data_IF_436805932082
#
_entry.id   IF_436805932082
#
_cell.length_a   1.000
_cell.length_b   1.000
_cell.length_c   1.000
_cell.angle_alpha   90.00
_cell.angle_beta   90.00
_cell.angle_gamma   90.00
#
_symmetry.space_group_name_H-M   'P 1'
#
loop_
_entity.id
_entity.type
_entity.pdbx_description
1 polymer ?
#
# COMPACT_ATOMS: atom_id res chain seq x y z
N UNK A 1 5.06 0.60 23.14
CA UNK A 1 6.10 0.87 24.37
C UNK A 1 6.74 -0.52 24.22
N UNK A 2 7.65 -0.45 23.82
CA UNK A 2 9.24 -1.88 24.00
C UNK A 2 10.05 -1.41 24.40
N UNK A 3 10.35 -0.48 25.61
CA UNK A 3 11.68 -0.46 26.13
C UNK A 3 11.85 -1.81 26.82
N UNK A 4 12.81 -2.38 26.10
CA UNK A 4 13.39 -3.56 27.94
C UNK A 4 13.69 -2.47 29.34
N UNK A 5 12.55 -2.43 30.07
CA UNK A 5 12.66 -2.19 31.28
C UNK A 5 13.93 -2.72 32.01
N UNK A 6 15.10 -1.70 32.23
CA UNK A 6 16.21 -2.14 32.45
C UNK A 6 15.43 -1.98 34.08
N UNK A 7 14.64 -1.78 34.79
CA UNK A 7 13.92 -1.56 36.16
C UNK A 7 14.73 -2.53 37.36
N UNK A 8 15.03 -2.28 38.24
CA UNK A 8 15.48 -3.45 39.11
C UNK A 8 17.20 -4.21 39.00
N UNK A 9 17.88 -3.85 38.14
CA UNK A 9 19.25 -3.73 38.12
C UNK A 9 19.57 -3.31 39.09
N UNK A 10 20.94 -3.70 39.69
CA UNK A 10 21.34 -2.97 40.87
C UNK A 10 23.20 -2.69 40.35
N UNK A 11 23.78 -1.53 40.44
CA UNK A 11 24.94 -1.19 40.13
C UNK A 11 25.80 -1.73 41.01
N UNK A 12 25.38 -1.48 42.44
CA UNK A 12 26.02 -1.90 43.68
C UNK A 12 26.48 -3.61 43.78
N UNK A 13 25.51 -4.28 43.09
CA UNK A 13 25.29 -5.79 43.71
C UNK A 13 27.19 -6.71 43.21
N UNK A 14 27.91 -5.90 42.18
CA UNK A 14 29.04 -6.35 41.91
C UNK A 14 30.20 -5.46 42.71
N UNK A 15 30.22 -4.60 43.86
CA UNK A 15 30.84 -3.46 44.51
C UNK A 15 30.65 -4.11 46.14
N UNK A 16 32.09 -4.10 46.52
CA UNK A 16 32.19 -4.30 48.34
C UNK A 16 32.80 -3.80 48.98
N UNK A 17 32.81 -2.87 49.33
CA UNK A 17 33.79 -2.50 50.91
C UNK A 17 34.63 -3.21 51.32
N UNK A 18 35.87 -2.79 51.73
CA UNK A 18 37.25 -3.56 52.54
C UNK A 18 36.97 -3.72 53.76
N UNK A 19 36.03 -2.88 54.38
CA UNK A 19 35.98 -2.60 55.71
C UNK A 19 34.38 -3.15 56.29
N UNK A 20 33.73 -3.96 54.99
CA UNK A 20 32.38 -4.05 55.10
C UNK A 20 31.32 -3.06 55.12
N UNK A 21 31.56 -1.39 54.98
CA UNK A 21 30.78 -0.75 54.70
C UNK A 21 29.36 -1.18 53.63
N UNK A 22 28.62 -0.14 53.92
CA UNK A 22 27.40 -0.26 53.63
C UNK A 22 27.58 0.60 52.19
N UNK A 23 27.81 0.44 50.70
CA UNK A 23 27.55 1.52 50.01
C UNK A 23 26.55 1.83 49.43
N UNK A 24 26.58 3.03 49.00
CA UNK A 24 25.20 4.06 48.24
C UNK A 24 26.19 4.10 46.64
N UNK A 25 25.01 4.49 45.73
CA UNK A 25 25.28 4.81 44.21
C UNK A 25 25.13 6.12 43.98
N UNK A 26 26.23 6.84 43.34
CA UNK A 26 26.16 8.58 43.37
C UNK A 26 26.55 8.71 41.60
N UNK A 27 25.51 8.90 40.64
CA UNK A 27 25.04 9.32 39.45
C UNK A 27 26.69 10.31 39.29
N UNK A 28 27.65 9.97 38.35
CA UNK A 28 28.28 10.96 38.07
C UNK A 28 28.21 11.37 36.66
N UNK A 29 27.61 10.67 35.37
CA UNK A 29 27.63 11.14 34.16
C UNK A 29 26.35 10.18 33.42
N UNK A 30 25.48 11.67 33.11
CA UNK A 30 24.24 10.43 32.81
C UNK A 30 24.29 10.18 31.15
N UNK A 31 23.08 9.01 31.02
CA UNK A 31 23.00 8.41 29.43
C UNK A 31 22.76 9.65 28.14
N UNK A 32 23.45 9.71 27.18
CA UNK A 32 22.85 10.61 26.19
C UNK A 32 21.70 10.50 25.05
N UNK A 33 20.88 8.79 25.47
CA UNK A 33 19.97 8.63 24.53
C UNK A 33 18.82 7.94 25.00
N UNK A 34 18.94 8.15 26.36
CA UNK A 34 17.59 8.22 27.21
C UNK A 34 17.30 8.97 28.84
N UNK A 35 16.51 8.50 29.07
CA UNK A 35 16.33 9.10 30.50
C UNK A 35 17.00 8.35 31.79
N UNK A 36 17.61 8.58 32.79
CA UNK A 36 18.00 7.33 33.70
C UNK A 36 17.83 8.16 35.28
N UNK A 37 17.02 7.71 35.75
CA UNK A 37 16.71 7.55 37.43
C UNK A 37 18.14 6.65 38.14
N UNK A 38 18.87 6.91 38.73
CA UNK A 38 19.74 6.07 39.49
C UNK A 38 19.54 6.59 41.29
N UNK A 39 19.00 5.30 42.05
CA UNK A 39 19.03 5.47 43.14
C UNK A 39 20.20 5.09 43.92
N UNK A 40 20.09 5.55 45.80
CA UNK A 40 21.08 5.62 46.32
C UNK A 40 21.83 3.81 47.06
N UNK A 41 20.03 3.14 46.83
CA UNK A 41 20.39 2.02 46.78
C UNK A 41 20.86 1.31 45.72
N UNK A 42 21.59 1.93 44.88
CA UNK A 42 21.95 1.09 43.46
C UNK A 42 20.78 0.38 42.24
N UNK A 43 19.99 0.62 42.91
CA UNK A 43 18.76 0.01 41.61
C UNK A 43 18.57 1.15 40.63
N UNK A 44 18.27 0.90 39.81
CA UNK A 44 18.10 2.19 38.57
C UNK A 44 17.23 1.60 37.30
N UNK A 45 16.32 2.94 36.97
CA UNK A 45 15.66 2.59 35.34
C UNK A 45 15.92 3.71 34.93
N UNK A 46 15.55 2.74 33.27
CA UNK A 46 16.01 3.66 32.34
C UNK A 46 15.29 4.18 31.03
N UNK A 47 15.17 4.71 30.59
CA UNK A 47 13.99 5.17 29.54
C UNK A 47 14.79 5.49 28.42
N UNK A 48 14.97 4.69 27.38
CA UNK A 48 15.79 5.18 25.63
C UNK A 48 14.60 6.62 25.35
N UNK A 49 15.48 7.11 24.19
CA UNK A 49 14.56 8.30 23.59
C UNK A 49 13.75 7.51 22.79
N UNK A 50 12.81 8.24 22.27
CA UNK A 50 11.61 7.38 21.32
C UNK A 50 12.32 7.36 20.01
N UNK A 51 12.77 5.96 19.39
CA UNK A 51 13.23 5.46 17.93
C UNK A 51 14.94 5.01 18.26
N UNK A 52 15.02 5.13 19.56
CA UNK A 52 16.99 5.04 20.20
C UNK A 52 16.66 3.25 20.36
N UNK A 53 17.47 3.02 18.83
CA UNK A 53 18.31 1.66 19.80
C UNK A 53 19.60 1.40 19.69
N UNK A 54 20.53 0.72 20.07
CA UNK A 54 22.00 0.73 19.92
C UNK A 54 22.61 0.79 21.94
N UNK A 55 23.98 1.38 21.44
CA UNK A 55 24.58 1.04 23.17
C UNK A 55 23.84 2.26 23.64
N UNK A 56 24.43 2.27 24.74
CA UNK A 56 23.84 3.74 25.49
C UNK A 56 24.64 3.87 27.17
N UNK A 57 25.19 4.93 27.77
CA UNK A 57 26.21 4.36 28.89
C UNK A 57 25.81 5.29 29.69
N UNK A 58 26.05 4.93 31.24
CA UNK A 58 26.12 6.38 31.78
C UNK A 58 27.27 6.05 33.43
N UNK A 59 27.71 6.55 34.11
CA UNK A 59 29.02 6.81 35.10
C UNK A 59 28.40 6.85 36.46
N UNK A 60 28.74 6.18 37.17
CA UNK A 60 28.32 6.05 38.92
C UNK A 60 29.50 5.73 39.72
N UNK A 61 29.78 6.18 41.14
CA UNK A 61 30.76 5.98 42.23
C UNK A 61 29.60 5.01 42.90
N UNK A 62 30.36 4.39 43.96
CA UNK A 62 30.36 3.27 44.85
C UNK A 62 30.65 4.64 45.99
N UNK A 63 29.86 4.83 46.98
CA UNK A 63 29.92 5.68 48.60
C UNK A 63 29.99 4.85 49.87
N UNK A 64 30.47 4.58 50.47
CA UNK A 64 30.67 4.34 52.01
C UNK A 64 30.24 5.04 52.98
N UNK A 65 29.64 6.92 52.38
CA UNK A 65 29.54 7.94 53.44
C UNK A 65 30.78 8.09 53.99
N UNK A 66 32.14 7.73 53.78
CA UNK A 66 33.19 8.44 54.14
C UNK A 66 34.06 8.50 52.73
N UNK A 67 34.03 7.61 51.92
CA UNK A 67 34.89 7.98 50.81
C UNK A 67 33.98 7.51 49.36
N UNK A 68 34.79 7.90 47.97
CA UNK A 68 34.15 7.27 46.69
C UNK A 68 35.16 6.51 46.10
N UNK A 69 34.70 5.64 45.62
CA UNK A 69 35.35 4.75 44.42
C UNK A 69 35.62 5.62 43.80
N UNK A 70 36.39 4.74 42.51
CA UNK A 70 36.83 5.32 40.90
C UNK A 70 35.32 5.09 40.40
N UNK A 71 35.30 5.95 39.15
CA UNK A 71 34.49 6.40 38.11
C UNK A 71 34.19 5.08 37.82
N UNK A 72 33.16 4.48 37.90
CA UNK A 72 32.53 3.08 37.33
C UNK A 72 31.54 3.02 36.03
N UNK A 73 31.46 2.24 34.66
CA UNK A 73 30.52 2.46 33.63
C UNK A 73 30.29 1.64 33.39
N UNK A 74 28.74 1.95 33.15
CA UNK A 74 27.44 0.78 33.28
C UNK A 74 27.09 0.97 31.44
N UNK A 75 27.34 -0.08 30.40
CA UNK A 75 27.01 -0.15 29.02
C UNK A 75 25.30 -0.67 29.15
N UNK A 76 24.62 0.37 28.37
CA UNK A 76 22.83 -0.17 27.99
C UNK A 76 22.55 -0.92 26.42
N UNK A 77 22.46 -1.68 26.29
CA UNK A 77 21.82 -1.93 24.70
C UNK A 77 20.47 -1.70 24.58
N UNK A 78 20.03 -1.25 24.39
CA UNK A 78 18.77 -0.92 23.54
C UNK A 78 18.78 -2.21 22.31
N UNK A 79 17.78 -3.21 22.41
CA UNK A 79 17.72 -3.56 20.80
C UNK A 79 16.51 -2.47 19.82
N UNK A 80 16.78 -2.79 18.65
CA UNK A 80 15.74 -2.32 18.17
C UNK A 80 14.41 -3.24 17.94
N UNK A 81 13.42 -2.15 18.07
CA UNK A 81 11.90 -3.38 17.85
C UNK A 81 11.73 -3.85 16.78
N UNK A 82 10.89 -4.96 16.89
CA UNK A 82 11.36 -6.60 16.04
C UNK A 82 10.30 -6.11 15.15
N UNK A 83 10.36 -6.00 13.60
CA UNK A 83 9.82 -5.64 12.55
C UNK A 83 8.71 -6.70 11.88
N UNK A 84 7.40 -5.72 11.80
CA UNK A 84 6.44 -6.67 11.72
C UNK A 84 6.02 -6.51 10.21
N UNK A 85 5.74 -8.22 9.90
CA UNK A 85 5.13 -7.87 8.27
C UNK A 85 4.10 -7.34 8.23
N UNK A 86 4.17 -6.73 6.66
CA UNK A 86 3.12 -5.96 6.38
C UNK A 86 1.54 -7.08 6.60
N UNK A 87 0.66 -6.06 6.12
CA UNK A 87 -0.67 -5.98 6.22
C UNK A 87 -1.62 -5.63 4.88
N UNK A 88 -1.80 -6.73 4.17
CA UNK A 88 -1.97 -6.55 2.83
C UNK A 88 -3.53 -7.26 2.81
N UNK A 89 -4.73 -6.58 1.88
CA UNK A 89 -6.13 -6.88 1.59
C UNK A 89 -6.55 -6.41 0.37
N UNK A 90 -6.95 -7.82 0.03
CA UNK A 90 -7.74 -8.26 -1.37
C UNK A 90 -8.52 -7.03 -1.68
N UNK A 91 -8.79 -7.14 -3.27
CA UNK A 91 -8.83 -5.68 -4.04
C UNK A 91 -10.08 -6.69 -4.92
N UNK A 92 -11.27 -5.73 -4.93
CA UNK A 92 -12.27 -5.91 -6.02
C UNK A 92 -11.58 -4.43 -7.03
N UNK A 93 -11.50 -4.46 -8.45
CA UNK A 93 -11.76 -3.42 -8.99
C UNK A 93 -12.66 -4.03 -10.57
N UNK A 94 -13.90 -3.13 -10.38
CA UNK A 94 -14.85 -3.77 -11.27
C UNK A 94 -14.02 -3.16 -12.65
N UNK A 95 -14.73 -2.36 -13.78
CA UNK A 95 -14.44 -2.32 -15.09
C UNK A 95 -13.82 -1.05 -15.27
N UNK A 96 -13.52 -0.44 -14.54
CA UNK A 96 -12.59 0.87 -14.48
C UNK A 96 -10.81 0.37 -13.50
N UNK A 97 -10.09 0.29 -14.02
CA UNK A 97 -8.67 0.34 -13.98
C UNK A 97 -7.73 1.52 -13.61
N UNK A 98 -8.67 3.09 -14.46
CA UNK A 98 -7.60 3.93 -14.04
C UNK A 98 -7.22 4.44 -13.00
N UNK A 99 -6.12 4.74 -12.29
CA UNK A 99 -5.26 4.79 -11.50
C UNK A 99 -5.63 4.05 -10.18
N UNK A 100 -5.70 3.00 -10.65
CA UNK A 100 -6.19 2.09 -9.42
C UNK A 100 -4.39 1.59 -8.82
N UNK A 101 -4.52 1.27 -7.62
CA UNK A 101 -3.26 0.92 -7.03
C UNK A 101 -3.83 0.11 -5.88
N UNK A 102 -3.27 -0.97 -5.62
CA UNK A 102 -3.47 -2.56 -4.74
C UNK A 102 -2.96 -2.00 -3.48
N UNK A 103 -1.76 -1.02 -3.53
CA UNK A 103 -1.31 -0.80 -1.93
C UNK A 103 -1.76 0.53 -1.31
N UNK A 104 -3.17 0.63 -1.79
CA UNK A 104 -3.77 1.91 -1.73
C UNK A 104 -5.12 1.47 0.14
N UNK A 105 -5.18 0.05 0.20
CA UNK A 105 -5.83 -0.31 1.42
C UNK A 105 -4.94 -1.31 2.25
N UNK A 106 -3.65 -1.78 1.90
CA UNK A 106 -2.46 -2.28 2.78
C UNK A 106 -1.69 -1.33 3.98
N UNK A 107 -1.26 -1.68 4.79
CA UNK A 107 -0.46 -0.87 6.06
C UNK A 107 0.63 -1.96 6.36
N UNK A 108 1.18 -1.14 7.42
CA UNK A 108 2.30 -1.60 7.90
C UNK A 108 2.14 -1.39 9.09
N UNK A 109 2.20 -2.52 10.37
CA UNK A 109 2.39 -1.69 11.80
C UNK A 109 3.38 -1.58 12.07
N UNK A 110 4.54 -0.64 11.30
CA UNK A 110 5.82 -0.36 11.82
C UNK A 110 5.57 1.12 10.96
N UNK A 111 4.96 1.06 10.15
CA UNK A 111 4.68 2.63 9.41
C UNK A 111 5.41 2.56 7.97
N UNK A 112 6.37 1.46 7.58
CA UNK A 112 7.03 1.00 6.69
C UNK A 112 6.28 1.72 5.35
N UNK A 113 7.15 2.53 4.39
CA UNK A 113 6.78 2.45 3.13
C UNK A 113 6.79 0.34 2.40
N UNK A 114 5.78 0.63 1.67
CA UNK A 114 5.30 -1.05 0.96
C UNK A 114 5.65 -0.58 -0.26
N UNK A 115 5.77 -1.68 -0.77
CA UNK A 115 6.04 -1.95 -2.22
C UNK A 115 5.14 -3.20 -2.37
N UNK A 116 4.33 -3.56 -4.10
CA UNK A 116 3.98 -4.48 -4.77
C UNK A 116 5.00 -5.44 -4.96
N UNK A 117 4.58 -6.94 -4.80
CA UNK A 117 5.15 -8.03 -5.31
C UNK A 117 4.52 -8.76 -6.30
N UNK A 118 4.44 -9.19 -7.18
CA UNK A 118 3.41 -9.79 -8.13
C UNK A 118 3.70 -11.20 -7.56
N UNK A 119 2.78 -12.22 -7.34
CA UNK A 119 3.01 -13.45 -7.33
C UNK A 119 2.55 -14.87 -8.33
N UNK A 120 1.18 -14.23 -8.66
CA UNK A 120 0.28 -15.05 -9.71
C UNK A 120 -0.34 -13.82 -10.34
N UNK A 121 0.12 -13.92 -12.27
CA UNK A 121 -1.05 -13.17 -12.96
C UNK A 121 -1.93 -13.49 -13.26
N UNK A 122 -2.70 -13.00 -14.13
CA UNK A 122 -4.05 -12.73 -15.20
C UNK A 122 -3.91 -14.16 -15.73
N UNK A 123 -4.73 -14.58 -16.12
CA UNK A 123 -5.21 -15.92 -16.76
C UNK A 123 -5.73 -15.31 -18.18
N UNK A 124 -6.84 -14.35 -18.18
CA UNK A 124 -7.61 -13.85 -19.39
C UNK A 124 -6.64 -12.53 -20.09
N UNK A 125 -5.66 -11.60 -19.62
CA UNK A 125 -5.39 -10.64 -19.82
C UNK A 125 -3.25 -10.58 -19.69
N UNK A 126 -2.68 -9.67 -20.02
CA UNK A 126 -1.31 -9.23 -19.90
C UNK A 126 -2.14 -7.99 -18.48
N UNK A 127 -0.96 -8.64 -17.63
CA UNK A 127 -0.76 -7.12 -16.80
C UNK A 127 0.67 -7.10 -16.42
N UNK A 128 0.81 -6.17 -15.92
CA UNK A 128 1.77 -5.20 -15.51
C UNK A 128 1.49 -4.73 -14.28
N UNK A 129 2.20 -5.22 -13.02
CA UNK A 129 2.45 -4.66 -11.56
C UNK A 129 3.71 -3.84 -11.16
N UNK A 130 3.83 -3.21 -10.80
CA UNK A 130 4.73 -1.68 -10.65
C UNK A 130 4.69 -2.15 -9.10
N UNK A 131 6.18 -1.42 -8.41
CA UNK A 131 6.43 -1.78 -7.00
C UNK A 131 6.02 -0.85 -6.36
N UNK A 132 5.34 0.32 -6.75
CA UNK A 132 4.37 1.48 -6.26
C UNK A 132 2.93 1.50 -6.33
N UNK A 133 2.42 -0.58 -6.19
CA UNK A 133 1.42 -0.63 -6.70
C UNK A 133 0.28 -0.27 -7.40
N UNK A 134 0.56 0.42 -8.43
CA UNK A 134 0.17 1.18 -9.72
C UNK A 134 0.19 -0.35 -10.75
N UNK A 135 -0.89 -0.60 -11.35
CA UNK A 135 -1.03 -1.69 -12.56
C UNK A 135 -2.05 -1.23 -13.25
N UNK A 136 -1.11 -2.24 -14.62
CA UNK A 136 -2.17 -2.18 -16.08
C UNK A 136 -2.93 -3.38 -16.89
N UNK A 137 -3.70 -3.27 -17.07
CA UNK A 137 -4.24 -4.52 -17.50
C UNK A 137 -5.08 -4.63 -18.87
N UNK A 138 -4.36 -5.38 -19.79
CA UNK A 138 -4.94 -5.31 -20.89
C UNK A 138 -5.62 -6.90 -21.28
N UNK A 139 -6.61 -6.97 -21.25
CA UNK A 139 -7.80 -8.66 -21.27
C UNK A 139 -7.44 -8.72 -23.09
N UNK A 140 -7.32 -10.27 -22.94
CA UNK A 140 -7.23 -10.98 -23.81
C UNK A 140 -8.25 -10.07 -25.22
N UNK A 141 -8.17 -10.29 -26.04
CA UNK A 141 -9.26 -9.86 -27.69
C UNK A 141 -10.53 -10.60 -27.36
N UNK A 142 -11.64 -10.20 -27.01
CA UNK A 142 -12.70 -10.32 -27.05
C UNK A 142 -12.77 -11.15 -25.27
N UNK A 143 -12.62 -10.89 -25.03
CA UNK A 143 -12.68 -11.61 -23.62
C UNK A 143 -14.10 -10.85 -22.71
N UNK A 144 -14.23 -11.32 -22.02
CA UNK A 144 -15.65 -10.44 -21.16
C UNK A 144 -15.91 -11.76 -19.97
N UNK A 145 -15.97 -10.77 -19.09
CA UNK A 145 -15.71 -11.71 -17.55
C UNK A 145 -14.95 -11.38 -16.45
N UNK A 146 -14.77 -12.25 -15.45
CA UNK A 146 -14.19 -11.99 -14.14
C UNK A 146 -12.59 -12.60 -14.26
N UNK A 147 -11.44 -11.83 -13.99
CA UNK A 147 -10.03 -12.04 -13.93
C UNK A 147 -9.28 -11.54 -12.86
N UNK A 148 -8.45 -12.33 -12.64
CA UNK A 148 -7.14 -12.31 -11.29
C UNK A 148 -6.30 -12.07 -11.08
N UNK A 149 -5.55 -11.53 -10.27
CA UNK A 149 -4.15 -12.16 -10.07
C UNK A 149 -3.58 -11.75 -8.69
N UNK A 150 -2.51 -12.20 -8.20
CA UNK A 150 -2.16 -12.62 -6.97
C UNK A 150 -1.02 -11.50 -6.60
N UNK A 151 -0.74 -11.03 -5.21
CA UNK A 151 0.12 -10.10 -4.70
C UNK A 151 0.82 -10.10 -3.26
N UNK A 152 1.42 -9.51 -2.70
CA UNK A 152 1.53 -9.31 -1.20
C UNK A 152 2.24 -8.17 -1.42
N UNK A 153 2.40 -7.41 -0.15
CA UNK A 153 2.90 -5.98 0.32
C UNK A 153 4.36 -6.64 1.24
N UNK A 154 5.69 -5.39 0.54
CA UNK A 154 6.69 -6.17 0.95
C UNK A 154 6.91 -4.46 2.14
N UNK A 155 7.86 -4.28 2.51
CA UNK A 155 7.99 -3.29 3.95
C UNK A 155 9.96 -3.37 3.28
N UNK A 156 10.34 -4.11 2.50
CA UNK A 156 11.53 -4.13 2.57
C UNK A 156 12.49 -5.54 3.01
N UNK A 157 11.73 -5.72 3.94
CA UNK A 157 12.76 -6.99 5.11
C UNK A 157 11.61 -8.68 5.04
N UNK A 158 10.51 -8.01 4.97
CA UNK A 158 9.18 -9.01 5.45
C UNK A 158 8.39 -9.07 4.04
N UNK A 159 7.19 -9.80 4.18
CA UNK A 159 6.00 -9.71 3.49
C UNK A 159 4.89 -9.51 4.40
N UNK A 160 3.64 -9.45 3.86
CA UNK A 160 2.96 -10.00 3.57
C UNK A 160 2.04 -11.24 3.34
N UNK A 161 1.05 -11.71 3.48
CA UNK A 161 0.40 -12.47 3.14
C UNK A 161 -0.01 -12.42 2.09
N UNK A 162 -0.14 -13.43 1.04
CA UNK A 162 -0.81 -13.29 -0.48
C UNK A 162 -2.25 -12.76 -0.23
N UNK A 163 -2.21 -11.85 -1.16
CA UNK A 163 -3.97 -11.75 -1.26
C UNK A 163 -4.33 -11.24 -3.03
N UNK A 164 -5.63 -12.01 -3.20
CA UNK A 164 -6.11 -11.55 -4.04
C UNK A 164 -6.45 -10.64 -4.97
N UNK A 165 -6.12 -10.12 -6.27
CA UNK A 165 -7.29 -9.10 -6.93
C UNK A 165 -7.97 -9.27 -7.74
N UNK A 166 -8.97 -8.95 -7.49
CA UNK A 166 -10.65 -9.06 -8.67
C UNK A 166 -10.20 -8.40 -9.65
N UNK A 167 -10.81 -8.74 -10.68
CA UNK A 167 -11.07 -7.66 -11.98
C UNK A 167 -11.71 -8.24 -12.69
N UNK A 168 -13.02 -7.15 -13.60
CA UNK A 168 -14.30 -7.59 -14.07
C UNK A 168 -13.92 -6.90 -15.47
N UNK A 169 -13.85 -7.55 -16.81
CA UNK A 169 -13.70 -7.04 -18.15
C UNK A 169 -15.13 -7.00 -18.51
N UNK A 170 -15.74 -5.57 -18.83
CA UNK A 170 -16.79 -5.38 -19.06
C UNK A 170 -17.04 -6.33 -20.65
N UNK A 171 -18.24 -6.46 -21.35
CA UNK A 171 -19.26 -6.31 -22.38
C UNK A 171 -18.21 -4.96 -23.41
N UNK A 172 -18.19 -5.04 -24.20
CA UNK A 172 -18.02 -3.38 -25.15
C UNK A 172 -19.39 -3.08 -25.79
N UNK A 173 -19.43 -1.79 -25.04
CA UNK A 173 -20.80 -1.16 -25.49
C UNK A 173 -20.90 -1.52 -26.93
N UNK A 174 -22.37 -1.41 -26.93
CA UNK A 174 -22.88 -1.63 -28.70
C UNK A 174 -22.37 -0.53 -29.06
N UNK A 175 -21.83 0.35 -29.91
CA UNK A 175 -21.93 0.53 -30.90
C UNK A 175 -22.84 1.11 -31.81
N UNK A 176 -23.91 2.04 -31.09
CA UNK A 176 -25.02 2.20 -32.17
C UNK A 176 -24.47 3.15 -33.22
N UNK A 177 -24.52 1.89 -34.00
CA UNK A 177 -24.14 2.60 -35.86
C UNK A 177 -25.54 2.98 -36.22
N UNK A 178 -25.26 4.72 -36.28
CA UNK A 178 -26.51 5.20 -36.76
C UNK A 178 -26.11 5.26 -38.24
N UNK A 179 -27.32 4.12 -38.51
CA UNK A 179 -27.42 4.15 -39.96
C UNK A 179 -27.46 4.85 -41.04
N UNK A 180 -26.13 5.04 -42.03
CA UNK A 180 -25.85 5.79 -42.81
C UNK A 180 -27.34 6.10 -43.60
N UNK A 181 -28.03 7.03 -43.42
CA UNK A 181 -28.96 7.54 -44.87
C UNK A 181 -28.13 7.79 -45.86
N UNK A 182 -28.47 6.80 -46.62
CA UNK A 182 -27.78 7.03 -48.41
C UNK A 182 -28.96 7.46 -48.87
N UNK A 183 -29.10 9.01 -49.26
CA UNK A 183 -30.15 9.63 -49.73
C UNK A 183 -29.91 8.88 -51.47
N UNK A 184 -31.13 8.12 -52.03
CA UNK A 184 -30.85 7.62 -53.21
C UNK A 184 -31.15 8.26 -54.63
N UNK A 185 -31.63 9.47 -54.83
CA UNK A 185 -31.38 10.54 -55.45
C UNK A 185 -32.80 12.05 -55.03
N UNK A 186 -32.32 12.99 -55.29
CA UNK A 186 -33.53 13.83 -54.90
C UNK A 186 -34.45 14.05 -56.39
N UNK A 187 -35.28 14.00 -56.43
CA UNK A 187 -36.55 14.19 -57.10
C UNK A 187 -36.40 15.53 -57.59
N UNK A 188 -35.70 15.90 -59.19
CA UNK A 188 -36.23 17.35 -59.49
C UNK A 188 -37.32 17.07 -60.38
N UNK A 189 -38.71 17.20 -59.18
CA UNK A 189 -39.57 18.05 -59.83
C UNK A 189 -39.73 19.91 -60.79
N UNK A 190 -39.87 19.78 -61.97
CA UNK A 190 -39.96 21.20 -62.63
C UNK A 190 -41.07 21.81 -62.18
N UNK A 191 -40.35 23.26 -61.46
CA UNK A 191 -41.61 24.60 -61.24
C UNK A 191 -42.74 24.12 -62.00
N UNK A 192 -43.76 24.63 -60.61
CA UNK A 192 -45.15 24.53 -61.01
C UNK A 192 -45.38 26.10 -60.67
N UNK A 193 -45.71 26.71 -61.96
CA UNK A 193 -45.66 28.13 -62.04
C UNK A 193 -47.37 28.77 -61.49
N UNK A 194 -46.66 28.88 -59.91
CA UNK A 194 -48.22 29.15 -59.05
C UNK A 194 -48.68 30.66 -58.83
N UNK A 195 -49.82 30.75 -59.66
CA UNK A 195 -50.49 31.43 -59.12
C UNK A 195 -51.77 31.23 -57.56
N UNK A 196 -51.81 32.29 -57.15
CA UNK A 196 -52.01 32.27 -55.86
C UNK A 196 -51.82 31.39 -54.58
N UNK A 197 -52.13 32.28 -53.30
CA UNK A 197 -51.61 32.24 -51.75
C UNK A 197 -51.80 30.57 -51.47
N UNK A 198 -50.52 30.04 -51.21
CA UNK A 198 -50.37 28.64 -50.04
C UNK A 198 -49.80 27.57 -50.28
N UNK A 199 -48.57 27.17 -50.86
CA UNK A 199 -48.28 25.53 -50.62
C UNK A 199 -47.19 25.27 -49.65
N UNK A 200 -47.97 24.28 -48.90
CA UNK A 200 -47.54 23.55 -47.94
C UNK A 200 -46.68 22.54 -48.43
N UNK A 201 -45.35 21.99 -47.92
CA UNK A 201 -44.75 21.00 -48.37
C UNK A 201 -44.87 19.20 -48.30
N UNK A 202 -45.15 18.51 -49.03
CA UNK A 202 -45.31 17.56 -49.19
C UNK A 202 -44.65 16.43 -48.26
N UNK A 203 -45.25 15.52 -47.61
CA UNK A 203 -44.30 14.46 -46.50
C UNK A 203 -42.85 14.10 -47.47
N UNK A 204 -41.79 13.73 -46.66
CA UNK A 204 -41.05 12.73 -47.21
C UNK A 204 -40.92 11.14 -47.18
N UNK A 205 -41.26 10.97 -47.63
CA UNK A 205 -41.57 8.94 -47.96
C UNK A 205 -39.97 8.45 -47.62
N UNK A 206 -39.59 7.72 -46.16
CA UNK A 206 -38.39 7.19 -45.85
C UNK A 206 -39.07 5.89 -46.09
N UNK A 207 -37.98 5.22 -46.96
CA UNK A 207 -38.16 3.43 -46.80
C UNK A 207 -36.77 2.89 -46.42
N UNK A 208 -37.14 1.91 -45.25
CA UNK A 208 -36.26 1.45 -44.30
C UNK A 208 -35.74 0.18 -45.45
N UNK A 209 -34.70 0.17 -45.58
CA UNK A 209 -33.62 -1.15 -46.31
C UNK A 209 -33.42 -2.11 -45.43
N UNK A 210 -33.98 -3.06 -45.24
CA UNK A 210 -33.43 -4.20 -44.36
C UNK A 210 -32.14 -4.96 -45.08
N UNK A 211 -30.89 -5.43 -44.14
CA UNK A 211 -29.81 -6.17 -44.52
C UNK A 211 -29.93 -7.07 -44.91
N UNK A 212 -30.30 -7.85 -46.22
CA UNK A 212 -29.80 -9.23 -46.59
C UNK A 212 -28.20 -9.60 -46.34
N UNK A 213 -28.56 -10.79 -45.48
CA UNK A 213 -27.87 -11.55 -45.18
C UNK A 213 -26.77 -12.13 -45.78
N UNK A 214 -25.71 -12.57 -46.46
CA UNK A 214 -25.45 -12.78 -47.45
C UNK A 214 -25.60 -14.82 -47.59
N UNK A 215 -25.98 -14.91 -48.84
CA UNK A 215 -26.13 -16.65 -49.45
C UNK A 215 -24.68 -17.41 -48.89
N UNK A 216 -24.99 -18.20 -47.88
CA UNK A 216 -23.60 -19.40 -48.12
C UNK A 216 -23.51 -20.02 -49.25
N UNK A 217 -21.98 -19.77 -50.20
CA UNK A 217 -21.67 -20.62 -51.32
C UNK A 217 -21.04 -21.80 -51.09
N UNK A 218 -22.06 -22.86 -51.58
CA UNK A 218 -21.56 -24.50 -51.53
C UNK A 218 -20.53 -24.68 -52.83
N UNK A 219 -19.56 -25.39 -51.87
CA UNK A 219 -18.22 -25.51 -52.59
C UNK A 219 -18.94 -26.98 -53.25
N UNK A 220 -18.49 -27.90 -54.54
CA UNK A 220 -18.88 -28.81 -55.30
C UNK A 220 -17.83 -29.70 -55.13
#
# INVERSE_FOLDING_TARGET
MFGENYAGQNVLANDSDADGDSLTAVLVGSPQNGSLVLNASGSFSYTPNEGFAGEDSFTYRASDGQAQSNVATVTLTVAEPENRAPQAVADDFGSDFAGANVLANDSDPDGDSLTAILVNSTSNGSLQLNADGSFSYTPNTGYVGPDSFSYRASDGELNSDVVTVNLSVPTPGRVRRRSRWTMISAATTPMATCWTTTCMPTPVNWKRSRCQTPKAASWS
#
